data_IF_616396489011
#
_entry.id   IF_616396489011
#
_cell.length_a   1.000
_cell.length_b   1.000
_cell.length_c   1.000
_cell.angle_alpha   90.00
_cell.angle_beta   90.00
_cell.angle_gamma   90.00
#
_symmetry.space_group_name_H-M   'P 1'
#
loop_
_entity.id
_entity.type
_entity.pdbx_description
1 polymer ?
#
# COMPACT_ATOMS: atom_id res chain seq x y z
N UNK A 1 23.22 -0.93 -10.46
CA UNK A 1 23.88 -1.05 -8.54
C UNK A 1 23.32 0.72 -8.23
N UNK A 2 23.40 1.39 -8.66
CA UNK A 2 23.20 3.03 -8.34
C UNK A 2 21.49 3.14 -8.09
N UNK A 3 20.38 2.57 -8.90
CA UNK A 3 18.64 2.67 -8.98
C UNK A 3 18.26 2.46 -7.90
N UNK A 4 18.30 1.23 -7.45
CA UNK A 4 18.17 0.13 -5.74
C UNK A 4 18.13 0.77 -4.74
N UNK A 5 18.83 1.96 -4.19
CA UNK A 5 19.57 2.60 -2.91
C UNK A 5 18.62 4.02 -2.80
N UNK A 6 17.89 4.46 -4.29
CA UNK A 6 17.48 5.45 -4.43
C UNK A 6 15.86 5.37 -3.60
N UNK A 7 15.37 4.14 -3.58
CA UNK A 7 13.67 3.83 -3.58
C UNK A 7 13.28 3.63 -2.09
N UNK A 8 13.76 3.13 -0.85
CA UNK A 8 13.29 3.02 -0.15
C UNK A 8 13.37 3.93 0.96
N UNK A 9 15.13 4.45 1.44
CA UNK A 9 15.45 5.98 1.99
C UNK A 9 14.61 7.03 1.23
N UNK A 10 14.67 7.33 0.03
CA UNK A 10 13.98 8.27 -0.23
C UNK A 10 12.67 8.41 -0.16
N UNK A 11 11.91 7.34 -0.40
CA UNK A 11 10.49 7.31 -0.23
C UNK A 11 10.14 7.40 1.25
N UNK A 12 10.65 6.95 1.94
CA UNK A 12 10.28 7.19 3.62
C UNK A 12 10.60 8.18 3.92
N UNK A 13 11.78 8.38 3.73
CA UNK A 13 11.94 9.83 4.07
C UNK A 13 11.67 11.25 3.06
N UNK A 14 10.90 11.43 2.32
CA UNK A 14 10.66 11.91 1.13
C UNK A 14 8.87 12.32 2.18
N UNK A 15 8.31 10.78 2.08
CA UNK A 15 7.19 10.92 2.39
C UNK A 15 6.51 11.40 3.85
N UNK A 16 7.93 11.51 4.77
CA UNK A 16 7.89 11.80 6.52
C UNK A 16 7.99 13.40 6.25
N UNK A 17 9.19 13.77 5.81
CA UNK A 17 9.63 15.44 5.82
C UNK A 17 8.47 16.12 4.97
N UNK A 18 7.60 15.72 3.99
CA UNK A 18 6.72 16.01 3.10
C UNK A 18 5.03 16.23 3.85
N UNK A 19 5.02 14.79 4.87
CA UNK A 19 3.78 14.66 5.16
C UNK A 19 3.03 16.09 6.10
N UNK A 20 2.59 17.17 5.45
CA UNK A 20 1.88 18.09 6.59
C UNK A 20 0.15 17.54 6.18
N UNK A 21 -0.18 17.57 7.67
CA UNK A 21 -1.82 17.27 8.08
C UNK A 21 -2.10 16.00 8.35
N UNK A 22 -3.01 15.15 8.48
CA UNK A 22 -3.21 13.74 8.97
C UNK A 22 -3.41 13.03 7.68
N UNK A 23 -3.55 13.56 6.78
CA UNK A 23 -3.27 12.59 5.63
C UNK A 23 -2.17 12.29 4.75
N UNK A 24 -1.12 13.19 5.18
CA UNK A 24 0.02 13.13 5.11
C UNK A 24 1.09 11.88 5.93
N UNK A 25 0.52 12.05 6.93
CA UNK A 25 1.10 11.06 8.12
C UNK A 25 0.42 9.27 7.62
N UNK A 26 -1.23 9.36 7.19
CA UNK A 26 -1.25 8.27 7.31
C UNK A 26 -0.66 7.68 5.71
N UNK A 27 -0.71 8.68 4.74
CA UNK A 27 0.22 7.82 3.99
C UNK A 27 1.56 7.65 4.01
N UNK A 28 2.61 8.17 4.33
CA UNK A 28 3.69 7.96 4.81
C UNK A 28 3.70 6.94 6.04
N UNK A 29 3.33 6.42 6.51
CA UNK A 29 2.86 5.05 7.13
C UNK A 29 2.39 3.46 6.67
N UNK A 30 1.31 3.87 4.99
CA UNK A 30 1.36 3.25 4.33
C UNK A 30 2.71 2.81 3.36
N UNK A 31 2.81 3.73 2.87
CA UNK A 31 4.42 3.63 2.26
C UNK A 31 5.48 2.69 3.02
N UNK A 32 5.64 2.78 4.18
CA UNK A 32 6.53 2.53 5.35
C UNK A 32 6.23 1.07 5.20
N UNK A 33 5.23 0.97 5.86
CA UNK A 33 4.95 -0.69 5.63
C UNK A 33 5.07 -1.68 4.36
N UNK A 34 4.47 -1.26 3.19
CA UNK A 34 5.46 -1.59 2.32
C UNK A 34 6.45 -1.95 1.91
N UNK A 35 7.31 -0.68 2.15
CA UNK A 35 9.12 -0.66 2.14
C UNK A 35 9.57 -1.73 2.73
N UNK A 36 8.68 -1.75 4.36
CA UNK A 36 9.43 -2.89 5.27
C UNK A 36 9.11 -3.99 4.56
N UNK A 37 8.05 -4.44 3.93
CA UNK A 37 7.87 -5.86 3.65
C UNK A 37 8.58 -6.43 2.66
N UNK A 38 8.87 -5.05 1.58
CA UNK A 38 10.03 -5.47 0.38
C UNK A 38 11.87 -5.59 0.59
N UNK A 39 11.96 -5.00 1.57
CA UNK A 39 13.39 -4.88 2.07
C UNK A 39 13.94 -6.33 2.42
N UNK A 40 15.63 -5.31 1.41
CA UNK A 40 16.98 -6.73 0.89
C UNK A 40 15.98 -8.22 0.37
N UNK A 41 14.99 -7.75 -0.51
CA UNK A 41 14.70 -8.61 -1.63
C UNK A 41 14.90 -7.84 -3.14
N UNK A 42 15.96 -8.54 -3.84
CA UNK A 42 15.85 -8.26 -5.35
C UNK A 42 14.63 -8.26 -6.56
N UNK A 43 14.28 -9.69 -6.33
CA UNK A 43 12.49 -9.83 -6.89
C UNK A 43 11.82 -10.04 -6.15
N UNK A 44 10.22 -9.61 -6.61
CA UNK A 44 8.80 -9.85 -6.05
C UNK A 44 8.12 -10.69 -6.82
N UNK A 45 7.46 -11.54 -6.05
CA UNK A 45 6.34 -12.24 -6.72
C UNK A 45 5.09 -11.35 -6.13
N UNK A 46 4.30 -11.90 -6.85
CA UNK A 46 2.66 -11.72 -6.35
C UNK A 46 2.28 -11.75 -4.78
N UNK A 47 2.42 -12.88 -4.20
CA UNK A 47 2.62 -12.94 -2.66
C UNK A 47 3.55 -11.96 -1.93
N UNK A 48 4.67 -11.46 -2.46
CA UNK A 48 5.33 -10.58 -1.61
C UNK A 48 5.05 -9.34 -1.79
N UNK A 49 4.29 -8.90 -3.42
CA UNK A 49 3.70 -7.52 -3.37
C UNK A 49 1.96 -7.79 -2.68
N UNK A 50 1.73 -8.41 -2.40
CA UNK A 50 0.48 -8.29 -1.62
C UNK A 50 0.98 -9.03 -0.27
N UNK A 51 1.75 -9.18 0.35
CA UNK A 51 2.30 -9.42 1.99
C UNK A 51 2.58 -7.64 1.95
N UNK A 52 2.64 -6.94 0.90
CA UNK A 52 4.08 -6.12 1.02
C UNK A 52 2.55 -4.52 1.04
N UNK A 53 1.39 -4.65 0.09
CA UNK A 53 0.28 -3.79 0.64
C UNK A 53 -0.78 -4.45 1.72
N UNK A 54 -0.48 -5.49 2.11
CA UNK A 54 -1.64 -5.52 3.52
C UNK A 54 -0.59 -5.21 5.09
N UNK A 55 0.60 -5.20 5.12
CA UNK A 55 1.41 -5.00 5.78
C UNK A 55 1.41 -3.20 5.91
N UNK A 56 1.54 -2.40 4.64
CA UNK A 56 1.17 -1.02 4.33
C UNK A 56 -0.43 -0.59 5.08
N UNK A 57 -1.39 -1.47 5.06
CA UNK A 57 -2.65 -1.19 5.61
C UNK A 57 -2.71 -1.51 6.81
N UNK A 58 -1.98 -2.33 7.37
CA UNK A 58 -2.17 -2.43 8.97
C UNK A 58 -1.28 -1.68 9.31
N UNK A 59 -0.26 -0.87 8.83
CA UNK A 59 0.85 0.05 9.72
C UNK A 59 0.31 1.33 9.56
N UNK A 60 -0.59 1.37 8.60
CA UNK A 60 -1.28 2.88 8.45
C UNK A 60 -2.33 3.03 9.17
N UNK A 61 -3.15 1.91 9.53
CA UNK A 61 -4.50 1.41 10.76
C UNK A 61 -3.67 1.42 12.22
N UNK A 62 -2.58 0.90 11.95
CA UNK A 62 -2.04 0.94 13.93
C UNK A 62 -1.76 2.48 13.99
N UNK A 63 -1.29 2.77 13.04
CA UNK A 63 -0.54 5.00 13.28
C UNK A 63 -2.02 5.80 13.89
N UNK A 64 -3.08 4.99 13.47
CA UNK A 64 -4.49 6.09 13.66
C UNK A 64 -4.82 5.94 14.47
N UNK A 65 -5.21 6.22 16.02
CA UNK A 65 -5.78 6.23 17.33
C UNK A 65 -7.14 5.57 17.00
N UNK A 66 -7.93 6.23 15.83
CA UNK A 66 -9.20 6.28 15.71
C UNK A 66 -9.69 6.46 13.93
N UNK A 67 -9.33 4.91 13.36
CA UNK A 67 -9.14 4.83 12.09
C UNK A 67 -10.92 5.36 11.65
N UNK A 68 -11.20 5.70 10.74
CA UNK A 68 -12.38 6.01 9.95
C UNK A 68 -12.68 5.75 8.65
N UNK A 69 -13.55 4.59 8.59
CA UNK A 69 -13.69 3.93 7.00
C UNK A 69 -14.92 4.82 6.70
N UNK A 70 -14.43 4.80 4.89
CA UNK A 70 -14.97 6.10 3.92
C UNK A 70 -13.90 6.92 4.07
N UNK A 71 -12.95 6.32 4.05
CA UNK A 71 -11.56 7.39 3.85
C UNK A 71 -10.58 6.60 3.37
N UNK A 72 -9.50 6.62 2.87
CA UNK A 72 -7.97 6.37 2.52
C UNK A 72 -7.99 5.14 3.15
N UNK A 73 -8.03 5.13 4.32
CA UNK A 73 -8.23 4.10 4.94
C UNK A 73 -8.96 2.55 4.54
N UNK A 74 -10.17 2.83 4.62
CA UNK A 74 -11.11 1.84 3.84
C UNK A 74 -10.32 1.62 2.49
N UNK A 75 -9.69 2.60 1.55
CA UNK A 75 -9.44 1.82 0.71
C UNK A 75 -8.05 0.91 0.17
N UNK A 76 -7.16 1.26 0.84
CA UNK A 76 -5.83 0.71 1.34
C UNK A 76 -6.02 -1.04 1.99
N UNK A 77 -7.41 -0.83 3.41
CA UNK A 77 -7.79 -1.86 3.54
C UNK A 77 -7.92 -3.17 2.95
N UNK A 78 -9.03 -2.58 1.79
CA UNK A 78 -9.65 -3.59 0.62
C UNK A 78 -9.10 -3.98 -0.19
N UNK A 79 -7.84 -2.95 -0.72
CA UNK A 79 -6.69 -3.55 -1.83
C UNK A 79 -6.03 -4.21 -1.22
N UNK A 80 -5.60 -4.10 -0.22
CA UNK A 80 -4.40 -5.53 0.87
C UNK A 80 -5.17 -6.51 1.05
N UNK A 81 -6.06 -6.51 1.02
CA UNK A 81 -7.24 -7.89 1.50
C UNK A 81 -7.22 -8.62 0.22
N UNK A 82 -7.75 -7.84 -1.04
CA UNK A 82 -7.87 -8.25 -2.48
C UNK A 82 -6.52 -8.64 -2.67
N UNK A 83 -5.43 -7.66 -2.56
CA UNK A 83 -4.21 -8.49 -2.91
C UNK A 83 -3.56 -9.58 -2.73
N UNK A 84 -3.92 -10.30 -1.28
CA UNK A 84 -3.81 -11.65 -0.50
C UNK A 84 -4.44 -12.29 -1.35
N UNK A 85 -6.04 -11.90 -1.75
CA UNK A 85 -6.48 -13.32 -2.23
C UNK A 85 -6.42 -13.47 -3.59
N UNK A 86 -5.96 -12.50 -4.32
CA UNK A 86 -5.57 -12.40 -6.39
C UNK A 86 -4.41 -13.14 -5.76
N UNK A 87 -3.00 -12.67 -5.20
CA UNK A 87 -1.94 -12.99 -5.60
C UNK A 87 -2.07 -14.98 -5.14
N UNK A 88 -3.12 -15.42 -4.78
CA UNK A 88 -2.78 -17.27 -5.15
C UNK A 88 -3.72 -17.82 -6.54
N UNK A 89 -3.87 -16.49 -7.11
CA UNK A 89 -4.36 -17.02 -8.17
C UNK A 89 -3.70 -16.88 -9.49
N UNK A 90 -3.37 -15.33 -9.43
CA UNK A 90 -1.90 -14.55 -10.44
C UNK A 90 -1.09 -14.94 -9.87
N UNK A 91 0.06 -15.36 -10.86
CA UNK A 91 1.48 -14.97 -10.52
C UNK A 91 2.01 -14.20 -11.73
N UNK A 92 1.06 -13.31 -12.45
CA UNK A 92 1.89 -12.20 -13.55
C UNK A 92 1.67 -11.29 -13.12
N UNK A 93 2.76 -10.54 -12.51
CA UNK A 93 3.29 -8.99 -11.59
C UNK A 93 2.02 -8.03 -12.37
N UNK A 94 1.95 -7.74 -13.32
CA UNK A 94 1.88 -7.03 -14.35
C UNK A 94 0.17 -6.68 -14.31
N UNK A 95 -0.21 -8.17 -14.61
CA UNK A 95 -1.79 -8.41 -14.59
C UNK A 95 -2.27 -8.03 -12.90
N UNK A 96 -1.64 -8.26 -11.99
CA UNK A 96 -1.97 -8.49 -10.52
C UNK A 96 -2.14 -6.80 -10.29
N UNK A 97 -0.97 -6.26 -10.90
CA UNK A 97 -1.31 -4.96 -10.05
C UNK A 97 -1.98 -4.03 -11.24
N UNK A 98 -2.54 -4.76 -12.16
CA UNK A 98 -3.71 -4.28 -12.87
C UNK A 98 -4.73 -4.24 -12.32
N UNK A 99 -5.29 -5.45 -11.90
CA UNK A 99 -6.14 -6.14 -10.66
C UNK A 99 -6.76 -4.90 -9.63
N UNK A 100 -5.46 -5.06 -9.21
CA UNK A 100 -5.30 -4.22 -8.03
C UNK A 100 -5.70 -2.83 -7.92
N UNK A 101 -5.21 -2.45 -8.83
CA UNK A 101 -5.54 -0.45 -9.27
C UNK A 101 -7.07 -0.52 -9.71
N UNK A 102 -7.60 -1.41 -10.66
CA UNK A 102 -9.19 -1.70 -10.71
C UNK A 102 -9.96 -1.62 -9.04
N UNK A 103 -9.57 -2.69 -8.64
CA UNK A 103 -9.82 -2.79 -7.22
C UNK A 103 -9.86 -1.45 -6.06
N UNK A 104 -8.71 -0.58 -6.44
CA UNK A 104 -8.63 0.04 -5.59
C UNK A 104 -9.41 1.45 -5.70
N UNK A 105 -9.64 1.49 -7.42
CA UNK A 105 -10.79 2.56 -7.73
C UNK A 105 -12.42 2.20 -7.18
N UNK A 106 -12.69 0.91 -7.64
CA UNK A 106 -13.74 0.73 -7.21
C UNK A 106 -14.13 1.26 -5.83
N UNK A 107 -13.15 0.72 -5.08
CA UNK A 107 -13.09 1.45 -3.64
C UNK A 107 -13.01 2.91 -3.00
N UNK A 108 -12.86 3.25 -3.78
CA UNK A 108 -13.06 4.68 -4.24
C UNK A 108 -14.16 5.17 -4.75
N UNK A 109 -14.67 4.63 -5.66
CA UNK A 109 -15.71 5.19 -6.09
C UNK A 109 -17.21 4.63 -5.27
N UNK A 110 -17.22 3.54 -4.25
CA UNK A 110 -17.88 3.82 -3.07
C UNK A 110 -18.50 4.62 -2.46
N UNK A 111 -17.05 5.04 -2.31
CA UNK A 111 -16.79 6.31 -0.99
C UNK A 111 -17.45 7.33 -1.76
N UNK A 112 -17.32 7.55 -2.87
CA UNK A 112 -17.86 8.96 -3.53
C UNK A 112 -19.84 8.59 -3.67
N UNK A 113 -20.38 7.86 -3.48
CA UNK A 113 -21.57 7.29 -3.75
C UNK A 113 -22.42 7.62 -2.35
N UNK A 114 -21.69 7.82 -1.22
CA UNK A 114 -22.37 8.19 0.11
C UNK A 114 -22.95 10.01 0.12
#
# INVERSE_FOLDING_TARGET
MIIYQISEKALSKGSLMGARGNSGVILSQIIRGIAKSIEGKSKLSTEDLAKAFKNGSDTAYKAVIKPIEGTILTVVRESGEFAIKTAKKEKDVVKFLSMLVKESNSSLEELQTF
#
